data_IF_530194137514
#
_entry.id   IF_530194137514
#
_cell.length_a   1.000
_cell.length_b   1.000
_cell.length_c   1.000
_cell.angle_alpha   90.00
_cell.angle_beta   90.00
_cell.angle_gamma   90.00
#
_symmetry.space_group_name_H-M   'P 1'
#
loop_
_entity.id
_entity.type
_entity.pdbx_description
1 polymer ?
#
# COMPACT_ATOMS: atom_id res chain seq x y z
N UNK A 1 -19.38 -37.92 -39.41
CA UNK A 1 -18.61 -37.06 -39.88
C UNK A 1 -18.64 -35.60 -39.65
N UNK A 2 -19.33 -34.80 -38.32
CA UNK A 2 -19.54 -33.41 -38.13
C UNK A 2 -18.63 -33.28 -36.32
N UNK A 3 -18.00 -34.22 -36.35
CA UNK A 3 -16.95 -34.13 -35.63
C UNK A 3 -16.11 -33.07 -35.37
N UNK A 4 -15.85 -32.46 -36.39
CA UNK A 4 -15.08 -31.13 -35.98
C UNK A 4 -16.14 -30.01 -35.62
N UNK A 5 -17.69 -29.90 -35.82
CA UNK A 5 -18.25 -29.11 -35.48
C UNK A 5 -18.42 -28.88 -34.26
N UNK A 6 -18.69 -30.54 -33.75
CA UNK A 6 -18.55 -30.34 -32.04
C UNK A 6 -17.49 -30.36 -31.49
N UNK A 7 -15.83 -30.34 -31.92
CA UNK A 7 -14.92 -30.01 -31.22
C UNK A 7 -14.56 -28.78 -31.30
N UNK A 8 -15.17 -27.76 -32.27
CA UNK A 8 -14.75 -26.68 -32.02
C UNK A 8 -15.89 -25.71 -31.38
N UNK A 9 -17.35 -26.42 -31.39
CA UNK A 9 -18.55 -25.96 -30.54
C UNK A 9 -17.97 -26.05 -28.81
N UNK A 10 -17.38 -27.34 -28.64
CA UNK A 10 -16.46 -27.77 -27.28
C UNK A 10 -15.39 -26.74 -26.89
N UNK A 11 -14.53 -26.35 -27.89
CA UNK A 11 -13.62 -25.42 -27.82
C UNK A 11 -14.20 -23.99 -27.20
N UNK A 12 -15.21 -23.45 -27.60
CA UNK A 12 -15.51 -22.54 -28.08
C UNK A 12 -16.30 -22.50 -26.71
N UNK A 13 -16.81 -23.36 -25.83
CA UNK A 13 -17.76 -23.43 -24.73
C UNK A 13 -17.04 -23.66 -23.30
N UNK A 14 -15.59 -23.99 -23.94
CA UNK A 14 -14.47 -23.65 -22.46
C UNK A 14 -14.14 -22.76 -22.59
N UNK A 15 -13.48 -21.76 -23.57
CA UNK A 15 -12.99 -20.87 -23.60
C UNK A 15 -14.03 -19.59 -22.81
N UNK A 16 -15.35 -19.94 -22.73
CA UNK A 16 -16.48 -18.77 -22.63
C UNK A 16 -16.18 -18.99 -21.08
N UNK A 17 -16.47 -20.47 -21.01
CA UNK A 17 -16.24 -21.09 -19.40
C UNK A 17 -14.80 -20.02 -18.57
N UNK A 18 -13.88 -20.61 -19.26
CA UNK A 18 -12.60 -20.12 -18.31
C UNK A 18 -12.69 -18.49 -17.89
N UNK A 19 -13.31 -17.70 -19.40
CA UNK A 19 -13.21 -16.27 -19.31
C UNK A 19 -14.13 -15.94 -18.14
N UNK A 20 -15.44 -16.32 -18.10
CA UNK A 20 -16.29 -16.61 -16.87
C UNK A 20 -15.61 -16.51 -15.64
N UNK A 21 -14.93 -17.86 -15.12
CA UNK A 21 -14.04 -17.99 -14.70
C UNK A 21 -13.36 -17.54 -13.52
N UNK A 22 -12.43 -16.87 -14.79
CA UNK A 22 -11.40 -15.08 -14.56
C UNK A 22 -12.31 -14.18 -14.38
N UNK A 23 -12.94 -13.74 -14.63
CA UNK A 23 -14.45 -12.83 -14.31
C UNK A 23 -14.38 -13.11 -12.80
N UNK A 24 -15.29 -13.74 -12.56
CA UNK A 24 -15.53 -13.91 -11.30
C UNK A 24 -14.47 -13.88 -10.13
N UNK A 25 -13.30 -14.70 -10.61
CA UNK A 25 -12.27 -14.73 -9.79
C UNK A 25 -11.56 -13.44 -9.34
N UNK A 26 -11.70 -12.26 -10.45
CA UNK A 26 -11.31 -11.07 -10.35
C UNK A 26 -12.02 -10.41 -9.79
N UNK A 27 -13.56 -10.42 -9.57
CA UNK A 27 -14.73 -9.26 -8.93
C UNK A 27 -14.54 -10.02 -7.47
N UNK A 28 -14.27 -11.57 -7.34
CA UNK A 28 -14.02 -11.98 -6.05
C UNK A 28 -12.72 -10.92 -4.99
N UNK A 29 -11.41 -11.50 -5.96
CA UNK A 29 -10.58 -10.47 -5.43
C UNK A 29 -10.69 -8.71 -5.12
N UNK A 30 -11.67 -8.45 -6.16
CA UNK A 30 -12.02 -7.11 -5.67
C UNK A 30 -12.70 -6.59 -4.55
N UNK A 31 -13.67 -7.49 -4.03
CA UNK A 31 -14.49 -8.06 -3.04
C UNK A 31 -13.81 -7.98 -1.83
N UNK A 32 -13.21 -8.84 -2.03
CA UNK A 32 -12.51 -8.78 -0.63
C UNK A 32 -11.33 -7.74 -0.24
N UNK A 33 -10.50 -7.43 -1.03
CA UNK A 33 -9.79 -6.51 -0.97
C UNK A 33 -10.78 -5.26 -0.11
N UNK A 34 -11.80 -4.72 -1.18
CA UNK A 34 -12.33 -3.57 -0.89
C UNK A 34 -13.37 -3.73 0.47
N UNK A 35 -13.56 -4.82 0.99
CA UNK A 35 -13.74 -5.17 2.52
C UNK A 35 -12.69 -5.31 3.53
N UNK A 36 -11.46 -5.42 3.19
CA UNK A 36 -10.57 -5.62 4.40
C UNK A 36 -8.91 -4.44 4.23
N UNK A 37 -9.42 -4.01 3.09
CA UNK A 37 -8.18 -2.76 2.40
C UNK A 37 -7.96 -1.93 4.00
N UNK A 38 -9.02 -1.66 5.01
CA UNK A 38 -8.91 -0.61 5.91
C UNK A 38 -7.90 -1.62 6.83
N UNK A 39 -8.90 -2.42 7.15
CA UNK A 39 -7.54 -3.78 8.18
C UNK A 39 -6.21 -3.78 7.89
N UNK A 40 -5.70 -3.85 6.81
CA UNK A 40 -4.57 -4.27 5.99
C UNK A 40 -3.97 -2.82 5.89
N UNK A 41 -4.55 -1.38 6.20
CA UNK A 41 -3.73 -0.37 6.29
C UNK A 41 -3.43 -0.08 7.88
N UNK A 42 -4.21 -0.62 8.64
CA UNK A 42 -4.37 -0.63 10.45
C UNK A 42 -3.07 -1.22 10.73
N UNK A 43 -3.21 -2.72 9.68
CA UNK A 43 -1.79 -3.68 10.01
C UNK A 43 -0.92 -2.49 9.97
N UNK A 44 -0.67 -1.94 8.68
CA UNK A 44 0.53 -1.10 8.29
C UNK A 44 0.89 -0.11 9.57
N UNK A 45 0.44 0.63 9.45
CA UNK A 45 -0.27 1.95 10.51
C UNK A 45 0.01 1.28 11.89
N UNK A 46 0.27 -0.21 12.28
CA UNK A 46 0.42 -0.26 13.71
C UNK A 46 1.85 -0.68 13.55
N UNK A 47 2.51 -1.24 12.86
CA UNK A 47 3.99 -1.78 12.59
C UNK A 47 4.68 -0.35 12.12
N UNK A 48 3.79 1.11 11.36
CA UNK A 48 4.93 2.24 11.36
C UNK A 48 4.91 2.50 12.81
N UNK A 49 4.32 2.44 13.31
CA UNK A 49 3.62 2.98 14.38
C UNK A 49 5.03 2.52 15.72
N UNK A 50 5.14 1.11 15.56
CA UNK A 50 5.89 0.57 16.25
C UNK A 50 7.53 0.50 16.16
N UNK A 51 7.70 1.25 15.03
CA UNK A 51 8.88 1.70 14.34
C UNK A 51 9.22 2.79 14.37
N UNK A 52 8.43 3.82 14.57
CA UNK A 52 8.78 4.91 14.97
C UNK A 52 9.17 4.99 16.10
N UNK A 53 8.20 4.14 16.91
CA UNK A 53 8.86 4.41 18.53
C UNK A 53 10.05 3.47 19.06
N UNK A 54 10.42 2.75 18.16
CA UNK A 54 11.87 2.30 17.96
C UNK A 54 12.93 3.06 17.32
N UNK A 55 12.70 3.67 16.83
CA UNK A 55 13.36 4.81 16.18
C UNK A 55 13.59 5.97 16.65
N UNK A 56 12.77 6.60 17.26
CA UNK A 56 12.69 7.87 18.44
C UNK A 56 13.52 7.22 19.73
N UNK A 57 13.29 6.21 20.24
CA UNK A 57 14.46 5.49 21.33
C UNK A 57 15.46 5.60 21.23
N UNK A 58 15.88 5.56 20.14
CA UNK A 58 17.57 6.12 19.80
C UNK A 58 18.02 7.00 19.75
N UNK A 59 16.82 8.09 19.95
CA UNK A 59 16.84 9.56 19.86
C UNK A 59 16.14 10.87 21.00
N UNK A 60 16.34 10.29 22.29
CA UNK A 60 15.81 10.76 22.99
C UNK A 60 15.07 12.26 23.68
N UNK A 61 16.70 12.86 23.01
CA UNK A 61 16.88 14.16 23.30
C UNK A 61 17.17 15.23 22.03
N UNK A 62 17.06 13.97 21.05
CA UNK A 62 17.55 15.03 19.64
C UNK A 62 16.14 15.54 18.64
N UNK A 63 15.36 16.54 19.32
CA UNK A 63 14.13 16.87 18.35
C UNK A 63 14.24 17.12 16.96
N UNK A 64 15.38 17.05 16.13
CA UNK A 64 15.64 16.77 15.15
C UNK A 64 15.54 15.46 14.06
N UNK A 65 16.00 14.71 14.78
CA UNK A 65 15.64 13.39 14.71
C UNK A 65 14.56 12.65 14.76
N UNK A 66 13.92 13.22 15.68
CA UNK A 66 12.30 12.26 16.12
C UNK A 66 11.37 12.72 15.01
N UNK A 67 10.44 11.46 15.23
CA UNK A 67 9.23 11.73 13.98
C UNK A 67 7.98 12.09 15.54
N UNK A 68 7.53 13.10 15.45
CA UNK A 68 7.08 13.50 16.59
C UNK A 68 5.37 12.78 16.49
N UNK A 69 4.58 12.42 15.51
CA UNK A 69 3.54 11.72 15.53
C UNK A 69 3.19 10.64 14.34
N UNK A 70 2.22 10.16 14.76
CA UNK A 70 1.74 9.08 13.75
C UNK A 70 0.55 8.86 14.42
N UNK A 71 -0.85 9.21 13.59
CA UNK A 71 -2.11 9.61 14.11
C UNK A 71 -2.86 9.20 12.74
N UNK A 72 -4.26 8.65 13.00
CA UNK A 72 -5.09 8.16 11.97
C UNK A 72 -5.97 9.68 11.60
N UNK A 73 -6.44 9.36 10.29
CA UNK A 73 -7.13 10.34 8.73
C UNK A 73 -8.64 9.30 8.88
N UNK A 74 -9.49 10.06 8.70
CA UNK A 74 -10.63 9.34 8.17
C UNK A 74 -10.68 9.62 7.15
N UNK A 75 -11.60 9.05 6.06
CA UNK A 75 -12.30 7.78 6.55
C UNK A 75 -11.15 6.21 6.72
N UNK A 76 -9.72 6.42 6.23
CA UNK A 76 -9.18 5.35 5.98
C UNK A 76 -7.73 6.00 5.58
N UNK A 77 -6.96 6.07 6.69
CA UNK A 77 -5.85 6.98 6.59
C UNK A 77 -5.02 6.56 7.72
N UNK A 78 -3.77 7.19 7.73
CA UNK A 78 -2.93 7.72 8.49
C UNK A 78 -1.85 8.63 7.87
N UNK A 79 -1.40 9.67 9.36
CA UNK A 79 -0.59 10.92 9.26
C UNK A 79 0.99 10.31 9.86
N UNK A 80 2.05 10.86 9.51
CA UNK A 80 3.02 10.53 10.06
C UNK A 80 3.65 11.95 10.21
N UNK A 81 4.18 12.91 10.93
CA UNK A 81 4.25 14.13 10.84
C UNK A 81 5.62 14.27 11.66
N UNK A 82 6.74 15.04 11.23
CA UNK A 82 7.92 15.29 11.78
C UNK A 82 8.38 16.73 11.35
N UNK A 83 8.20 17.60 12.92
CA UNK A 83 7.88 18.80 12.45
C UNK A 83 9.39 19.68 12.37
N UNK A 84 10.07 19.06 13.24
CA UNK A 84 11.73 19.74 13.40
C UNK A 84 12.23 19.42 11.52
N UNK A 85 12.90 20.37 11.37
CA UNK A 85 13.52 20.93 9.99
C UNK A 85 14.89 19.80 10.15
N UNK A 86 15.43 18.83 8.54
CA UNK A 86 14.14 19.02 7.72
C UNK A 86 12.87 18.32 7.98
N UNK A 87 11.61 19.01 7.52
CA UNK A 87 10.52 18.47 8.51
C UNK A 87 9.77 17.69 6.79
N UNK A 88 8.74 17.02 7.11
CA UNK A 88 8.20 16.07 6.80
C UNK A 88 7.15 15.57 7.14
N UNK A 89 6.11 15.76 6.03
CA UNK A 89 4.41 15.19 6.45
C UNK A 89 3.83 13.71 5.62
N UNK A 90 3.69 12.91 5.92
CA UNK A 90 3.56 11.70 5.08
C UNK A 90 1.95 10.81 5.14
N UNK A 91 1.24 11.25 4.28
CA UNK A 91 -0.13 10.57 4.54
C UNK A 91 -0.53 9.65 3.38
N UNK A 92 -0.76 8.59 4.44
CA UNK A 92 -1.18 7.14 3.37
C UNK A 92 -2.72 7.27 3.67
N UNK A 93 -2.95 6.48 2.75
CA UNK A 93 -4.51 6.18 2.60
C UNK A 93 -4.88 4.62 1.91
N UNK A 94 -6.16 4.18 2.02
CA UNK A 94 -6.29 2.95 1.21
C UNK A 94 -7.94 3.44 0.18
N UNK A 95 -7.34 3.14 -1.22
CA UNK A 95 -7.91 3.89 -2.20
C UNK A 95 -8.73 2.36 -2.60
N UNK A 96 -9.49 1.88 -2.19
CA UNK A 96 -10.58 1.15 -2.82
C UNK A 96 -10.50 0.67 -4.50
N UNK A 97 -10.58 1.85 -4.97
CA UNK A 97 -10.56 2.10 -6.82
C UNK A 97 -10.03 1.59 -7.24
N UNK A 98 -8.21 1.50 -6.61
CA UNK A 98 -7.19 1.43 -7.34
C UNK A 98 -6.84 0.00 -6.70
N UNK A 99 -7.20 -0.48 -5.57
CA UNK A 99 -6.64 -1.75 -4.72
C UNK A 99 -5.68 -1.14 -4.30
N UNK A 100 -5.47 -0.55 -3.52
CA UNK A 100 -3.90 0.45 -3.09
C UNK A 100 -4.08 0.88 -1.54
N UNK A 101 -2.70 0.65 -1.65
CA UNK A 101 -2.97 1.92 -0.26
C UNK A 101 -1.36 2.95 -0.81
N UNK A 102 -2.19 4.28 -1.03
CA UNK A 102 -1.47 5.12 -1.80
C UNK A 102 -0.84 6.18 -0.55
N UNK A 103 0.25 6.83 -0.57
CA UNK A 103 0.71 7.68 0.40
C UNK A 103 1.63 9.13 -0.85
N UNK A 104 1.51 10.01 0.35
CA UNK A 104 2.11 11.61 -0.65
C UNK A 104 3.16 11.70 1.00
N UNK A 105 4.40 12.13 0.76
CA UNK A 105 5.35 13.14 1.86
C UNK A 105 5.23 14.14 1.05
N UNK A 106 5.25 15.20 1.86
CA UNK A 106 5.58 16.27 1.88
C UNK A 106 6.42 17.07 2.80
N UNK A 107 8.12 17.61 1.79
CA UNK A 107 9.16 17.91 2.50
C UNK A 107 9.39 19.03 2.79
N UNK A 108 10.04 19.72 3.05
CA UNK A 108 10.34 20.73 3.34
C UNK A 108 12.63 20.52 3.23
N UNK A 109 13.05 21.53 2.35
CA UNK A 109 14.14 21.25 1.69
C UNK A 109 14.87 22.21 3.32
N UNK A 110 16.18 21.53 3.27
CA UNK A 110 17.17 22.32 4.49
C UNK A 110 17.53 24.15 3.76
N UNK A 111 17.67 23.94 2.18
CA UNK A 111 17.78 24.91 1.62
C UNK A 111 16.62 25.68 1.12
N UNK A 112 16.70 27.14 0.75
CA UNK A 112 15.53 27.64 0.17
C UNK A 112 14.97 27.45 -1.19
N UNK A 113 15.11 26.19 -1.48
CA UNK A 113 15.08 25.12 -2.16
C UNK A 113 13.17 24.94 -2.62
N UNK A 114 12.01 24.87 -1.05
CA UNK A 114 10.77 25.07 -1.16
C UNK A 114 10.54 23.67 -0.62
N UNK A 115 8.82 23.50 -0.72
CA UNK A 115 8.56 22.08 -0.80
C UNK A 115 8.59 21.30 -2.30
N UNK A 116 9.06 20.20 -1.54
CA UNK A 116 8.78 19.03 -2.89
C UNK A 116 7.76 17.81 -2.46
N UNK A 117 7.36 17.14 -3.01
CA UNK A 117 6.38 16.39 -2.54
C UNK A 117 6.81 14.43 -3.22
N UNK A 118 7.01 13.56 -2.67
CA UNK A 118 6.89 12.46 -3.08
C UNK A 118 5.79 11.67 -2.94
N UNK A 119 5.54 11.06 -4.31
CA UNK A 119 4.04 10.31 -4.71
C UNK A 119 4.62 8.49 -4.43
N UNK A 120 3.57 7.43 -3.89
CA UNK A 120 4.35 6.30 -3.93
C UNK A 120 2.48 5.39 -3.97
N UNK A 121 2.70 4.49 -4.06
CA UNK A 121 1.92 3.27 -3.78
C UNK A 121 2.15 2.17 -3.13
N UNK A 122 1.72 0.98 -2.54
CA UNK A 122 1.55 -0.80 -2.71
C UNK A 122 -0.10 -0.91 -3.27
N UNK A 123 0.65 -2.21 -4.37
CA UNK A 123 -1.35 -3.01 -4.40
C UNK A 123 -1.28 -3.84 -3.80
N UNK A 124 -2.50 -3.98 -3.53
CA UNK A 124 -2.83 -4.78 -2.82
C UNK A 124 -3.51 -6.22 -4.04
N UNK A 125 -3.39 -7.36 -2.99
CA UNK A 125 -3.67 -8.49 -4.33
C UNK A 125 -3.78 -9.45 -3.08
N UNK A 126 -4.55 -10.44 -3.15
CA UNK A 126 -5.42 -11.90 -3.18
C UNK A 126 -4.61 -13.05 -3.44
N UNK A 127 -4.07 -13.44 -2.10
CA UNK A 127 -2.97 -14.83 -2.56
C UNK A 127 -4.06 -16.09 -2.44
N UNK A 128 -3.58 -17.17 -3.10
CA UNK A 128 -3.84 -18.53 -3.44
C UNK A 128 -4.67 -18.95 -2.15
N UNK A 129 -4.01 -18.70 -0.91
CA UNK A 129 -4.68 -18.69 0.51
C UNK A 129 -5.86 -17.82 0.89
N UNK A 130 -6.22 -17.04 0.61
CA UNK A 130 -6.78 -16.39 0.65
C UNK A 130 -6.46 -14.99 1.90
N UNK A 131 -5.44 -15.07 1.60
CA UNK A 131 -4.48 -13.32 2.41
C UNK A 131 -4.13 -12.37 1.30
N UNK A 132 -4.18 -11.64 1.88
CA UNK A 132 -3.86 -9.98 1.16
C UNK A 132 -2.30 -9.29 1.29
N UNK A 133 -1.46 -9.28 0.11
CA UNK A 133 -0.37 -8.92 0.65
C UNK A 133 0.22 -7.60 -0.23
N UNK A 134 0.79 -6.85 0.12
CA UNK A 134 1.45 -5.62 -0.64
C UNK A 134 2.38 -6.13 -1.50
N UNK A 135 2.24 -5.49 -2.86
CA UNK A 135 3.04 -6.00 -3.60
C UNK A 135 3.86 -3.74 -4.03
N UNK A 136 5.14 -3.80 -4.76
CA UNK A 136 5.57 -2.57 -5.22
C UNK A 136 5.00 -2.83 -6.73
N UNK A 137 5.45 -1.77 -7.46
CA UNK A 137 5.23 -1.47 -8.55
C UNK A 137 5.83 -2.48 -9.86
N UNK A 138 6.54 -3.38 -9.77
CA UNK A 138 7.18 -4.36 -10.36
C UNK A 138 6.28 -5.72 -10.08
N UNK A 139 5.09 -5.67 -8.85
CA UNK A 139 4.58 -7.24 -8.44
C UNK A 139 5.02 -7.94 -7.51
N UNK A 140 6.46 -7.07 -7.00
CA UNK A 140 7.50 -8.25 -5.93
C UNK A 140 6.34 -7.75 -4.78
N UNK A 141 6.63 -8.93 -3.78
CA UNK A 141 6.10 -9.31 -2.97
C UNK A 141 6.53 -7.90 -1.74
N UNK A 142 6.25 -6.98 -0.92
CA UNK A 142 6.12 -6.05 -0.44
C UNK A 142 5.68 -6.25 1.10
N UNK A 143 6.81 -6.95 1.97
CA UNK A 143 6.15 -7.64 3.62
C UNK A 143 5.81 -5.74 4.15
N UNK A 144 5.34 -6.22 5.48
CA UNK A 144 4.59 -4.95 6.65
C UNK A 144 5.65 -4.03 6.60
N UNK A 145 6.97 -4.78 7.32
CA UNK A 145 7.77 -4.63 7.37
C UNK A 145 8.95 -3.48 6.69
N UNK A 146 8.81 -3.96 5.75
CA UNK A 146 9.59 -3.53 4.13
C UNK A 146 8.74 -2.07 3.45
N UNK A 147 7.57 -2.23 3.84
CA UNK A 147 6.61 -1.04 3.62
C UNK A 147 6.96 0.32 4.55
N UNK A 148 6.62 -0.34 5.74
CA UNK A 148 7.14 0.72 7.04
C UNK A 148 8.25 1.31 6.45
N UNK A 149 9.36 0.60 6.53
CA UNK A 149 10.53 1.28 6.64
C UNK A 149 10.45 1.77 5.16
N UNK A 150 10.19 1.59 3.95
CA UNK A 150 10.05 2.18 2.72
C UNK A 150 9.17 3.62 2.98
N UNK A 151 7.90 4.14 3.65
CA UNK A 151 7.72 5.00 4.71
C UNK A 151 8.31 6.13 4.80
N UNK A 152 9.09 5.30 6.23
CA UNK A 152 9.53 6.18 6.85
C UNK A 152 10.85 6.20 6.10
N UNK A 153 11.50 5.93 5.52
CA UNK A 153 12.68 6.55 4.73
C UNK A 153 12.39 7.46 4.13
N UNK A 154 11.23 7.55 3.34
CA UNK A 154 11.08 8.55 2.40
C UNK A 154 10.23 9.82 3.73
N UNK A 155 10.55 9.68 5.37
CA UNK A 155 10.16 11.02 6.03
C UNK A 155 11.48 11.24 6.33
N UNK A 156 12.00 10.10 6.50
CA UNK A 156 13.66 10.74 7.13
C UNK A 156 14.82 11.05 6.61
N UNK A 157 15.16 10.59 5.11
CA UNK A 157 15.85 10.81 4.29
C UNK A 157 15.48 12.14 3.50
N UNK A 158 16.85 13.24 3.59
CA UNK A 158 16.78 14.04 3.18
C UNK A 158 17.17 14.54 1.85
#
# INVERSE_FOLDING_TARGET
MDDWIEQKAARLKRRQEQAEDARQAGLHETDVISMQGRDILEQLEAVVRRDVEKWNAHFPEDPRRRIDSVGKLAPSGFIVQKTAYPSATLHAFFDPDTMSIQFTVNKVRATNEGEYVVKGLFHLKLSDTGEIYLTNRSGEHFPFLDASRHLLEAVLDT
#
